data_IF_107419651169
#
_entry.id   IF_107419651169
#
_cell.length_a   1.000
_cell.length_b   1.000
_cell.length_c   1.000
_cell.angle_alpha   90.00
_cell.angle_beta   90.00
_cell.angle_gamma   90.00
#
_symmetry.space_group_name_H-M   'P 1'
#
loop_
_entity.id
_entity.type
_entity.pdbx_description
1 polymer ?
2 non-polymer ?
3 non-polymer ?
4 water ?
#
# COMPACT_ATOMS: atom_id res chain seq x y z
N UNK A 55 7.60 -11.29 -26.15
CA UNK A 55 6.35 -11.06 -25.35
C UNK A 55 6.39 -12.01 -24.11
N UNK A 56 6.06 -11.49 -22.96
CA UNK A 56 6.24 -12.23 -21.72
C UNK A 56 5.13 -13.22 -21.48
N UNK A 57 5.44 -14.38 -20.89
CA UNK A 57 4.38 -15.37 -20.63
C UNK A 57 3.31 -14.94 -19.58
N UNK A 58 2.12 -15.50 -19.75
CA UNK A 58 1.01 -15.24 -18.81
C UNK A 58 1.40 -15.68 -17.42
N UNK A 59 1.10 -14.87 -16.42
CA UNK A 59 1.21 -15.30 -15.01
C UNK A 59 0.29 -16.49 -14.75
N UNK A 60 0.75 -17.32 -13.85
CA UNK A 60 0.07 -18.49 -13.41
C UNK A 60 -0.25 -18.30 -11.89
N UNK A 61 -1.38 -18.86 -11.39
CA UNK A 61 -1.72 -18.76 -9.97
C UNK A 61 -0.58 -19.34 -9.08
N UNK A 62 -0.34 -18.72 -7.93
CA UNK A 62 0.67 -19.18 -6.95
C UNK A 62 0.40 -18.49 -5.66
N UNK A 63 0.63 -19.18 -4.53
CA UNK A 63 0.35 -18.56 -3.23
C UNK A 63 1.27 -17.38 -2.95
N UNK A 64 0.71 -16.40 -2.24
CA UNK A 64 1.51 -15.34 -1.64
C UNK A 64 2.64 -15.97 -0.76
N UNK A 65 3.79 -15.28 -0.66
CA UNK A 65 4.75 -15.81 0.30
C UNK A 65 4.42 -15.57 1.76
N UNK A 66 4.84 -16.55 2.57
CA UNK A 66 4.93 -16.34 4.04
C UNK A 66 6.34 -16.07 4.51
N UNK A 67 6.40 -15.38 5.68
CA UNK A 67 7.70 -15.14 6.32
C UNK A 67 8.35 -16.49 6.51
N UNK A 68 9.68 -16.49 6.38
CA UNK A 68 10.49 -17.70 6.67
C UNK A 68 11.62 -17.35 7.66
N UNK A 69 12.05 -18.39 8.38
CA UNK A 69 13.05 -18.26 9.40
C UNK A 69 14.40 -18.27 8.67
N UNK A 70 15.22 -17.31 9.05
CA UNK A 70 16.58 -17.03 8.67
C UNK A 70 17.47 -17.56 9.79
N UNK A 71 18.78 -17.58 9.58
CA UNK A 71 19.69 -17.76 10.76
C UNK A 71 19.82 -16.53 11.69
N UNK A 72 19.24 -15.37 11.35
CA UNK A 72 19.32 -14.20 12.24
C UNK A 72 18.60 -14.37 13.59
N UNK A 73 19.13 -13.71 14.61
CA UNK A 73 18.54 -13.68 15.93
C UNK A 73 18.13 -12.27 16.33
N UNK A 74 18.53 -11.25 15.56
CA UNK A 74 18.14 -9.88 15.84
C UNK A 74 17.69 -9.25 14.52
N UNK A 75 16.86 -8.21 14.60
CA UNK A 75 16.40 -7.48 13.39
C UNK A 75 17.48 -6.55 12.95
N UNK A 76 18.04 -6.79 11.75
CA UNK A 76 19.11 -5.98 11.20
C UNK A 76 18.86 -5.73 9.72
N UNK A 77 18.89 -4.46 9.38
CA UNK A 77 18.72 -4.08 8.01
C UNK A 77 19.90 -4.57 7.14
N UNK A 78 19.58 -5.09 5.96
CA UNK A 78 20.60 -5.41 4.98
C UNK A 78 21.11 -4.18 4.23
N UNK A 79 21.81 -4.41 3.11
CA UNK A 79 22.35 -3.32 2.34
C UNK A 79 21.21 -2.40 1.81
N UNK A 80 21.51 -1.11 1.70
CA UNK A 80 20.50 -0.13 1.24
C UNK A 80 20.70 0.01 -0.28
N UNK A 81 19.61 -0.02 -1.06
CA UNK A 81 19.68 0.09 -2.51
C UNK A 81 18.98 1.42 -2.87
N UNK A 82 19.67 2.26 -3.64
CA UNK A 82 19.10 3.50 -4.11
C UNK A 82 18.27 3.23 -5.34
N UNK A 83 16.96 3.01 -5.22
CA UNK A 83 16.16 2.60 -6.39
C UNK A 83 15.92 3.77 -7.34
N UNK A 84 15.74 4.97 -6.80
CA UNK A 84 15.57 6.16 -7.61
C UNK A 84 16.07 7.33 -6.75
N UNK A 85 16.91 8.16 -7.33
CA UNK A 85 17.50 9.25 -6.55
C UNK A 85 17.01 10.58 -7.14
N UNK A 86 16.52 11.49 -6.28
CA UNK A 86 16.06 12.83 -6.72
C UNK A 86 17.23 13.50 -7.47
N UNK A 87 16.85 14.19 -8.55
CA UNK A 87 17.81 14.89 -9.47
C UNK A 87 18.63 13.99 -10.33
N UNK A 88 18.24 12.72 -10.38
CA UNK A 88 18.81 11.70 -11.31
C UNK A 88 17.61 11.33 -12.18
N UNK A 89 17.37 12.02 -13.31
CA UNK A 89 18.11 13.15 -13.93
C UNK A 89 17.62 14.44 -13.34
N UNK A 90 18.31 15.52 -13.69
CA UNK A 90 18.04 16.84 -13.16
C UNK A 90 16.55 17.17 -13.26
N UNK A 91 16.06 17.70 -12.17
CA UNK A 91 14.67 18.25 -12.06
C UNK A 91 13.57 17.15 -11.97
N UNK A 92 13.98 15.90 -11.78
CA UNK A 92 13.04 14.82 -11.54
C UNK A 92 13.15 14.30 -10.09
N UNK A 93 11.98 14.09 -9.47
CA UNK A 93 11.86 13.69 -8.03
C UNK A 93 11.08 12.43 -7.92
N UNK A 94 11.34 11.67 -6.86
CA UNK A 94 10.65 10.35 -6.71
C UNK A 94 10.05 10.23 -5.33
N UNK A 95 8.79 9.79 -5.24
CA UNK A 95 8.06 9.70 -3.96
C UNK A 95 7.01 8.61 -4.09
N UNK A 96 6.52 8.12 -2.95
CA UNK A 96 5.26 7.35 -2.79
C UNK A 96 5.44 5.83 -3.16
N UNK A 97 5.97 5.07 -2.19
CA UNK A 97 6.43 3.71 -2.60
C UNK A 97 5.32 2.63 -2.44
N UNK A 98 5.42 1.60 -3.24
CA UNK A 98 4.54 0.42 -3.22
C UNK A 98 5.50 -0.77 -3.44
N UNK A 99 5.32 -1.85 -2.69
CA UNK A 99 6.23 -3.01 -2.91
C UNK A 99 5.44 -4.27 -2.87
N UNK A 100 5.67 -5.20 -3.81
CA UNK A 100 4.96 -6.51 -3.82
C UNK A 100 5.78 -7.61 -4.39
N UNK A 101 5.42 -8.81 -3.96
CA UNK A 101 5.94 -10.04 -4.59
C UNK A 101 4.86 -10.53 -5.57
N UNK A 102 5.26 -10.55 -6.83
CA UNK A 102 4.47 -11.06 -7.98
C UNK A 102 4.33 -12.57 -7.84
N UNK A 103 3.39 -13.15 -8.60
CA UNK A 103 3.07 -14.59 -8.46
C UNK A 103 4.25 -15.43 -8.91
N UNK A 104 5.14 -14.90 -9.75
CA UNK A 104 6.33 -15.66 -10.14
C UNK A 104 7.50 -15.47 -9.16
N UNK A 105 7.26 -14.75 -8.05
CA UNK A 105 8.25 -14.50 -7.05
C UNK A 105 9.13 -13.30 -7.27
N UNK A 106 8.98 -12.59 -8.41
CA UNK A 106 9.69 -11.32 -8.65
C UNK A 106 9.24 -10.29 -7.60
N UNK A 107 10.17 -9.40 -7.23
CA UNK A 107 9.92 -8.33 -6.27
C UNK A 107 9.79 -7.02 -7.02
N UNK A 108 8.65 -6.35 -6.84
CA UNK A 108 8.32 -5.25 -7.71
C UNK A 108 8.20 -4.01 -6.79
N UNK A 109 8.89 -2.95 -7.17
CA UNK A 109 8.76 -1.71 -6.49
C UNK A 109 8.17 -0.69 -7.46
N UNK A 110 7.13 0.05 -7.02
CA UNK A 110 6.51 1.11 -7.84
C UNK A 110 6.55 2.43 -7.07
N UNK A 111 6.56 3.57 -7.76
CA UNK A 111 6.62 4.85 -7.07
C UNK A 111 6.32 5.90 -8.14
N UNK A 112 6.10 7.12 -7.69
CA UNK A 112 5.88 8.25 -8.61
C UNK A 112 7.23 8.73 -9.18
N UNK A 113 7.24 9.08 -10.46
CA UNK A 113 8.26 9.99 -11.01
C UNK A 113 7.49 11.32 -11.05
N UNK A 114 8.04 12.34 -10.39
CA UNK A 114 7.41 13.64 -10.27
C UNK A 114 8.30 14.68 -10.97
N UNK A 115 7.82 15.21 -12.10
CA UNK A 115 8.72 16.15 -12.88
C UNK A 115 8.68 17.54 -12.28
N UNK A 116 9.84 18.21 -12.24
CA UNK A 116 9.91 19.63 -11.84
C UNK A 116 10.08 19.83 -10.36
N UNK A 117 9.27 19.14 -9.55
CA UNK A 117 9.39 19.17 -8.09
C UNK A 117 8.72 17.91 -7.57
N UNK A 118 8.74 17.69 -6.25
CA UNK A 118 8.10 16.50 -5.73
C UNK A 118 6.61 16.78 -5.50
N UNK A 119 5.95 17.46 -6.44
CA UNK A 119 4.53 17.90 -6.19
C UNK A 119 3.54 16.74 -6.24
N UNK A 120 2.48 16.80 -5.41
CA UNK A 120 1.43 15.82 -5.47
C UNK A 120 0.58 16.09 -6.73
N UNK A 121 -0.33 15.18 -7.06
CA UNK A 121 -1.43 15.57 -8.01
C UNK A 121 -1.99 16.97 -7.69
N UNK A 122 -2.26 17.77 -8.72
CA UNK A 122 -2.24 17.48 -10.16
C UNK A 122 -0.89 17.78 -10.88
N UNK A 123 0.25 17.79 -10.18
CA UNK A 123 1.54 17.75 -10.88
C UNK A 123 1.46 16.55 -11.87
N UNK A 124 2.01 16.69 -13.11
CA UNK A 124 1.75 15.64 -14.14
C UNK A 124 2.74 14.48 -13.98
N UNK A 125 2.51 13.74 -12.90
CA UNK A 125 3.42 12.64 -12.47
C UNK A 125 3.24 11.37 -13.33
N UNK A 126 4.14 10.40 -13.17
CA UNK A 126 4.02 9.09 -13.83
C UNK A 126 4.14 8.03 -12.77
N UNK A 127 3.55 6.85 -13.04
CA UNK A 127 3.85 5.65 -12.20
C UNK A 127 4.93 4.85 -12.91
N UNK A 128 6.02 4.57 -12.18
CA UNK A 128 7.10 3.74 -12.73
C UNK A 128 7.39 2.51 -11.83
N UNK A 129 8.30 1.64 -12.25
CA UNK A 129 8.51 0.37 -11.56
C UNK A 129 9.94 -0.12 -11.77
N UNK A 130 10.46 -0.79 -10.77
CA UNK A 130 11.68 -1.60 -10.96
C UNK A 130 11.44 -2.99 -10.43
N UNK A 131 12.12 -3.99 -11.06
CA UNK A 131 11.92 -5.39 -10.72
C UNK A 131 13.22 -6.03 -10.27
N UNK A 132 13.10 -6.83 -9.22
CA UNK A 132 14.22 -7.74 -8.78
C UNK A 132 13.81 -9.20 -8.92
N UNK A 133 14.71 -10.02 -9.53
CA UNK A 133 14.42 -11.42 -9.68
C UNK A 133 15.33 -12.22 -8.73
N UNK A 134 15.91 -11.53 -7.74
CA UNK A 134 16.72 -12.21 -6.74
C UNK A 134 16.50 -11.61 -5.33
N UNK A 135 15.22 -11.30 -5.03
CA UNK A 135 14.84 -10.89 -3.69
C UNK A 135 15.58 -9.68 -3.25
N UNK A 136 15.76 -8.75 -4.17
CA UNK A 136 16.25 -7.46 -3.77
C UNK A 136 17.74 -7.26 -3.97
N UNK A 137 18.52 -8.30 -4.31
CA UNK A 137 19.96 -8.05 -4.48
C UNK A 137 20.28 -7.20 -5.68
N UNK A 138 19.60 -7.42 -6.82
CA UNK A 138 19.83 -6.60 -8.01
C UNK A 138 18.45 -6.20 -8.57
N UNK A 139 18.45 -5.09 -9.29
CA UNK A 139 17.23 -4.48 -9.77
C UNK A 139 17.39 -4.16 -11.22
N UNK A 140 16.41 -4.57 -12.05
CA UNK A 140 16.34 -4.15 -13.47
C UNK A 140 16.11 -2.62 -13.65
N UNK A 141 16.26 -2.14 -14.87
CA UNK A 141 16.03 -0.70 -15.10
C UNK A 141 14.55 -0.28 -14.92
N UNK A 142 14.34 0.97 -14.58
CA UNK A 142 12.98 1.48 -14.40
C UNK A 142 12.15 1.25 -15.69
N UNK A 143 10.89 0.89 -15.50
CA UNK A 143 9.91 0.76 -16.61
C UNK A 143 8.75 1.66 -16.24
N UNK A 144 7.93 1.98 -17.23
CA UNK A 144 6.78 2.87 -17.01
C UNK A 144 5.52 2.05 -16.89
N UNK A 145 4.79 2.25 -15.80
CA UNK A 145 3.42 1.75 -15.71
C UNK A 145 2.47 2.68 -16.42
N UNK A 146 2.42 3.97 -16.07
CA UNK A 146 1.66 4.86 -16.91
C UNK A 146 2.27 6.24 -16.81
N UNK A 147 2.61 6.79 -17.97
CA UNK A 147 3.34 8.07 -18.06
C UNK A 147 2.34 9.24 -18.16
N UNK A 148 2.57 10.28 -17.36
CA UNK A 148 1.81 11.54 -17.42
C UNK A 148 2.26 12.36 -18.63
N UNK A 149 1.62 13.51 -18.80
CA UNK A 149 1.79 14.41 -19.95
C UNK A 149 1.77 15.84 -19.39
N UNK A 150 2.75 16.68 -19.77
CA UNK A 150 2.83 18.05 -19.25
C UNK A 150 1.95 19.02 -20.08
N UNK A 151 1.68 20.22 -19.59
CA UNK A 151 1.12 21.23 -20.49
C UNK A 151 -0.28 21.65 -20.16
N UNK A 152 -0.96 22.28 -21.12
CA UNK A 152 -2.24 22.87 -20.83
C UNK A 152 -3.29 21.82 -20.61
N UNK A 153 -3.12 20.67 -21.24
CA UNK A 153 -4.03 19.57 -21.03
C UNK A 153 -3.30 18.47 -20.28
N UNK A 154 -2.55 18.87 -19.27
CA UNK A 154 -1.74 17.90 -18.50
C UNK A 154 -2.57 16.74 -17.97
N UNK A 155 -1.90 15.59 -17.84
CA UNK A 155 -2.48 14.37 -17.22
C UNK A 155 -1.43 13.83 -16.28
N UNK A 156 -1.84 13.38 -15.09
CA UNK A 156 -0.87 12.86 -14.11
C UNK A 156 -1.35 11.52 -13.58
N UNK A 157 -0.43 10.61 -13.36
CA UNK A 157 -0.71 9.29 -12.68
C UNK A 157 0.15 9.23 -11.43
N UNK A 158 -0.47 9.10 -10.26
CA UNK A 158 0.25 9.35 -8.98
C UNK A 158 -0.30 8.48 -7.81
N UNK A 159 0.60 8.08 -6.89
CA UNK A 159 0.28 7.36 -5.62
C UNK A 159 -0.11 5.93 -5.98
N UNK A 160 0.87 5.09 -6.24
CA UNK A 160 0.60 3.70 -6.64
C UNK A 160 0.40 2.74 -5.45
N UNK A 161 -0.47 1.76 -5.66
CA UNK A 161 -0.51 0.60 -4.74
C UNK A 161 -0.64 -0.64 -5.55
N UNK A 162 0.02 -1.73 -5.12
CA UNK A 162 -0.16 -2.95 -5.78
C UNK A 162 -1.20 -3.82 -5.06
N UNK A 163 -1.81 -4.75 -5.84
CA UNK A 163 -2.70 -5.74 -5.27
C UNK A 163 -2.45 -7.01 -6.09
N UNK A 164 -1.89 -8.03 -5.45
CA UNK A 164 -1.56 -9.26 -6.15
C UNK A 164 -2.69 -10.27 -5.86
N UNK A 165 -3.27 -10.89 -6.92
CA UNK A 165 -4.28 -11.92 -6.71
C UNK A 165 -3.61 -13.32 -6.88
N UNK A 166 -3.36 -14.05 -5.78
CA UNK A 166 -2.70 -15.36 -5.90
C UNK A 166 -3.58 -16.37 -6.64
N UNK A 167 -4.88 -16.08 -6.70
CA UNK A 167 -5.77 -17.08 -7.26
C UNK A 167 -5.70 -17.07 -8.81
N UNK A 168 -5.23 -15.96 -9.37
CA UNK A 168 -5.11 -15.81 -10.82
C UNK A 168 -3.72 -15.50 -11.34
N UNK A 169 -2.86 -14.99 -10.46
CA UNK A 169 -1.59 -14.44 -10.89
C UNK A 169 -1.62 -13.01 -11.40
N UNK A 170 -2.80 -12.39 -11.48
CA UNK A 170 -2.85 -11.04 -12.01
C UNK A 170 -2.41 -10.04 -10.96
N UNK A 171 -1.75 -8.95 -11.40
CA UNK A 171 -1.35 -7.83 -10.46
C UNK A 171 -2.05 -6.58 -10.90
N UNK A 172 -2.54 -5.82 -9.91
CA UNK A 172 -3.23 -4.54 -10.12
C UNK A 172 -2.29 -3.48 -9.61
N UNK A 173 -2.28 -2.31 -10.25
CA UNK A 173 -1.63 -1.13 -9.66
C UNK A 173 -2.66 0.01 -9.73
N UNK A 174 -3.11 0.45 -8.55
CA UNK A 174 -4.12 1.51 -8.45
C UNK A 174 -3.36 2.83 -8.32
N UNK A 175 -3.91 3.90 -8.85
CA UNK A 175 -3.30 5.23 -8.61
C UNK A 175 -4.32 6.26 -9.08
N UNK A 176 -4.07 7.52 -8.72
CA UNK A 176 -4.95 8.57 -9.26
C UNK A 176 -4.66 8.80 -10.74
N UNK A 177 -5.70 9.31 -11.43
CA UNK A 177 -5.50 9.97 -12.70
C UNK A 177 -5.99 11.42 -12.55
N UNK A 178 -5.04 12.36 -12.67
CA UNK A 178 -5.36 13.79 -12.48
C UNK A 178 -5.31 14.52 -13.81
N UNK A 179 -6.15 15.54 -13.84
CA UNK A 179 -6.08 16.53 -14.90
C UNK A 179 -5.71 17.88 -14.25
N UNK A 180 -6.66 18.77 -13.88
CA UNK A 180 -6.30 20.03 -13.25
C UNK A 180 -6.46 20.13 -11.72
N UNK A 181 -7.02 19.09 -11.12
CA UNK A 181 -7.35 19.11 -9.71
C UNK A 181 -6.73 17.91 -8.98
N UNK A 182 -6.29 18.21 -7.78
CA UNK A 182 -5.79 17.12 -6.93
C UNK A 182 -6.83 16.71 -5.89
N UNK A 183 -6.35 16.04 -4.85
CA UNK A 183 -7.26 15.49 -3.82
C UNK A 183 -8.14 16.59 -3.18
N UNK A 184 -7.50 17.67 -2.74
CA UNK A 184 -8.22 18.73 -2.02
C UNK A 184 -9.14 19.60 -2.87
N UNK A 185 -8.91 19.69 -4.19
CA UNK A 185 -9.62 20.68 -4.99
C UNK A 185 -10.55 19.96 -5.96
N UNK A 186 -10.52 18.60 -5.98
CA UNK A 186 -11.39 17.84 -6.91
C UNK A 186 -12.87 18.21 -6.63
N UNK A 187 -13.72 18.22 -7.70
CA UNK A 187 -15.16 18.49 -7.47
C UNK A 187 -15.97 17.23 -7.76
N UNK A 188 -17.23 17.22 -7.30
CA UNK A 188 -18.14 16.14 -7.64
C UNK A 188 -18.22 15.94 -9.18
N UNK A 189 -18.41 14.69 -9.57
CA UNK A 189 -18.58 14.31 -10.97
C UNK A 189 -17.77 13.03 -11.19
N UNK A 190 -18.19 12.24 -12.18
CA UNK A 190 -17.50 11.00 -12.51
C UNK A 190 -17.28 10.88 -14.03
N UNK A 191 -17.52 11.95 -14.81
CA UNK A 191 -17.32 11.79 -16.25
C UNK A 191 -15.83 11.64 -16.54
N UNK A 192 -15.43 10.60 -17.28
CA UNK A 192 -13.99 10.33 -17.41
C UNK A 192 -13.15 11.44 -17.98
N UNK A 193 -13.75 12.40 -18.70
CA UNK A 193 -12.97 13.48 -19.29
C UNK A 193 -13.04 14.76 -18.48
N UNK A 194 -13.71 14.74 -17.33
CA UNK A 194 -13.88 15.94 -16.48
C UNK A 194 -12.57 16.37 -15.86
N UNK A 195 -12.01 17.49 -16.32
CA UNK A 195 -10.73 17.98 -15.80
C UNK A 195 -10.77 18.52 -14.35
N UNK A 196 -11.97 18.73 -13.81
CA UNK A 196 -12.15 19.14 -12.43
C UNK A 196 -12.26 17.98 -11.44
N UNK A 197 -12.19 16.75 -11.93
CA UNK A 197 -12.38 15.59 -11.04
C UNK A 197 -11.03 14.88 -10.91
N UNK A 198 -10.74 14.42 -9.69
CA UNK A 198 -9.62 13.49 -9.47
C UNK A 198 -10.09 12.09 -9.71
N UNK A 199 -9.55 11.44 -10.76
CA UNK A 199 -10.11 10.17 -11.20
C UNK A 199 -9.37 9.04 -10.53
N UNK A 200 -9.97 7.87 -10.47
CA UNK A 200 -9.27 6.66 -9.96
C UNK A 200 -9.01 5.71 -11.15
N UNK A 201 -7.74 5.28 -11.32
CA UNK A 201 -7.38 4.36 -12.39
C UNK A 201 -6.89 3.09 -11.75
N UNK A 202 -7.14 1.97 -12.44
CA UNK A 202 -6.43 0.75 -12.09
C UNK A 202 -5.71 0.24 -13.35
N UNK A 203 -4.44 -0.13 -13.19
CA UNK A 203 -3.64 -0.74 -14.26
C UNK A 203 -3.58 -2.24 -13.93
N UNK A 204 -3.87 -3.07 -14.95
CA UNK A 204 -3.82 -4.55 -14.81
C UNK A 204 -2.71 -5.13 -15.61
N UNK A 205 -1.99 -6.04 -14.97
CA UNK A 205 -0.98 -6.86 -15.64
C UNK A 205 -1.30 -8.36 -15.49
N UNK A 206 -1.28 -9.06 -16.64
CA UNK A 206 -1.45 -10.52 -16.66
C UNK A 206 -0.10 -11.22 -16.90
N UNK A 207 0.99 -10.47 -16.91
CA UNK A 207 2.32 -11.12 -17.21
C UNK A 207 3.38 -10.79 -16.11
N UNK A 208 2.93 -10.78 -14.84
CA UNK A 208 3.82 -10.51 -13.66
C UNK A 208 4.43 -9.13 -13.75
N UNK A 209 3.64 -8.16 -14.27
CA UNK A 209 4.08 -6.77 -14.24
C UNK A 209 4.97 -6.24 -15.35
N UNK A 210 5.12 -7.02 -16.43
CA UNK A 210 5.90 -6.55 -17.58
C UNK A 210 5.07 -5.64 -18.45
N UNK A 211 3.78 -5.96 -18.66
CA UNK A 211 2.94 -4.98 -19.41
C UNK A 211 1.64 -4.68 -18.68
N UNK A 212 1.04 -3.55 -19.01
CA UNK A 212 -0.10 -3.04 -18.25
C UNK A 212 -1.19 -2.58 -19.17
N UNK A 213 -2.44 -2.79 -18.77
CA UNK A 213 -3.54 -2.07 -19.41
C UNK A 213 -4.33 -1.25 -18.39
N UNK A 214 -4.88 -0.13 -18.84
CA UNK A 214 -5.36 0.91 -17.92
C UNK A 214 -6.81 1.12 -18.04
N UNK A 215 -7.45 1.42 -16.92
CA UNK A 215 -8.82 1.88 -17.01
C UNK A 215 -9.32 2.64 -15.82
N UNK A 216 -10.28 3.52 -16.16
CA UNK A 216 -10.84 4.42 -15.18
C UNK A 216 -11.96 3.72 -14.39
N UNK A 217 -11.84 3.71 -13.05
CA UNK A 217 -12.84 3.01 -12.21
C UNK A 217 -13.67 4.02 -11.36
N UNK A 218 -13.49 5.31 -11.61
CA UNK A 218 -14.21 6.34 -10.78
C UNK A 218 -15.71 6.10 -10.72
N UNK A 219 -16.39 5.81 -11.84
CA UNK A 219 -17.87 5.77 -11.81
C UNK A 219 -18.36 4.59 -10.95
N UNK A 220 -17.76 3.41 -11.17
CA UNK A 220 -18.22 2.19 -10.49
C UNK A 220 -18.01 2.17 -9.02
N UNK A 221 -17.01 2.94 -8.54
CA UNK A 221 -16.78 3.02 -7.09
C UNK A 221 -17.40 4.25 -6.44
N UNK A 222 -18.22 5.01 -7.20
CA UNK A 222 -18.90 6.23 -6.66
C UNK A 222 -20.39 6.00 -6.64
N UNK A 223 -20.89 5.45 -5.53
CA UNK A 223 -22.37 5.28 -5.38
C UNK A 223 -23.05 6.49 -4.70
N UNK A 224 -22.26 7.31 -4.02
CA UNK A 224 -22.80 8.53 -3.33
C UNK A 224 -22.38 9.71 -4.15
N UNK A 225 -23.35 10.36 -4.82
CA UNK A 225 -23.04 11.47 -5.73
C UNK A 225 -22.45 12.71 -5.05
N UNK A 226 -22.39 12.76 -3.70
CA UNK A 226 -21.73 13.88 -2.99
C UNK A 226 -20.21 13.63 -2.79
N UNK A 227 -19.76 12.44 -3.21
CA UNK A 227 -18.31 12.10 -3.09
C UNK A 227 -17.56 12.92 -4.14
N UNK A 228 -16.79 13.88 -3.64
CA UNK A 228 -16.22 14.86 -4.53
C UNK A 228 -14.77 14.53 -4.87
N UNK A 229 -14.15 13.54 -4.21
CA UNK A 229 -12.72 13.21 -4.43
C UNK A 229 -12.43 11.87 -3.81
N UNK A 230 -11.36 11.20 -4.26
CA UNK A 230 -10.99 9.88 -3.72
C UNK A 230 -9.59 9.60 -4.14
N UNK A 231 -8.85 8.83 -3.32
CA UNK A 231 -7.62 8.20 -3.78
C UNK A 231 -7.41 6.89 -3.01
N UNK A 232 -6.96 5.86 -3.70
CA UNK A 232 -6.60 4.60 -3.11
C UNK A 232 -5.27 4.86 -2.41
N UNK A 233 -5.14 4.36 -1.19
CA UNK A 233 -3.93 4.65 -0.40
C UNK A 233 -2.71 3.92 -1.01
N UNK A 234 -1.62 4.66 -1.21
CA UNK A 234 -0.42 4.00 -1.78
C UNK A 234 0.16 2.98 -0.80
N UNK A 235 0.78 1.94 -1.40
CA UNK A 235 1.31 0.86 -0.59
C UNK A 235 0.72 -0.37 -1.24
N UNK A 236 0.04 -1.20 -0.48
CA UNK A 236 -0.52 -2.44 -1.07
C UNK A 236 -1.87 -2.79 -0.46
N UNK A 237 -2.78 -3.30 -1.30
CA UNK A 237 -4.07 -3.84 -0.88
C UNK A 237 -3.87 -5.34 -0.70
N UNK A 238 -4.97 -6.10 -0.66
CA UNK A 238 -4.88 -7.52 -0.29
C UNK A 238 -5.88 -8.34 -1.12
N UNK A 239 -5.56 -9.63 -1.22
CA UNK A 239 -6.56 -10.65 -1.60
C UNK A 239 -6.93 -11.37 -0.31
N UNK A 240 -8.22 -11.59 -0.11
CA UNK A 240 -8.68 -12.38 1.06
C UNK A 240 -8.54 -13.85 0.80
N UNK A 241 -8.01 -14.55 1.81
CA UNK A 241 -7.74 -15.98 1.69
C UNK A 241 -8.58 -16.87 2.58
N UNK A 242 -9.29 -16.30 3.53
CA UNK A 242 -9.93 -17.09 4.58
C UNK A 242 -11.32 -16.65 4.75
N UNK A 243 -12.15 -17.53 5.29
CA UNK A 243 -13.50 -17.04 5.70
C UNK A 243 -14.48 -16.86 4.53
N UNK A 244 -15.67 -16.33 4.81
CA UNK A 244 -16.76 -16.33 3.82
C UNK A 244 -16.41 -15.50 2.58
N UNK A 245 -15.51 -14.52 2.67
CA UNK A 245 -15.20 -13.70 1.48
C UNK A 245 -13.91 -14.05 0.84
N UNK A 246 -13.37 -15.25 1.15
CA UNK A 246 -12.16 -15.68 0.49
C UNK A 246 -12.26 -15.50 -1.01
N UNK A 247 -11.20 -14.98 -1.61
CA UNK A 247 -11.16 -14.69 -3.04
C UNK A 247 -11.38 -13.21 -3.38
N UNK A 248 -12.12 -12.47 -2.49
CA UNK A 248 -12.38 -11.04 -2.70
C UNK A 248 -11.00 -10.30 -2.75
N UNK A 249 -10.90 -9.31 -3.62
CA UNK A 249 -9.72 -8.42 -3.66
C UNK A 249 -10.16 -7.08 -3.08
N UNK A 250 -9.36 -6.48 -2.20
CA UNK A 250 -9.90 -5.28 -1.51
C UNK A 250 -8.75 -4.31 -1.29
N UNK A 251 -9.03 -3.01 -1.44
CA UNK A 251 -8.06 -1.92 -1.14
C UNK A 251 -8.84 -0.79 -0.52
N UNK A 252 -8.12 0.04 0.23
CA UNK A 252 -8.81 1.16 0.88
C UNK A 252 -8.56 2.50 0.16
N UNK A 253 -9.59 3.37 0.22
CA UNK A 253 -9.46 4.75 -0.24
C UNK A 253 -9.66 5.74 0.86
N UNK A 254 -9.26 7.01 0.59
CA UNK A 254 -9.76 8.15 1.37
C UNK A 254 -10.71 8.90 0.46
N UNK A 255 -11.83 9.40 1.02
CA UNK A 255 -12.83 10.11 0.23
C UNK A 255 -13.23 11.38 1.00
N UNK A 256 -13.78 12.38 0.30
CA UNK A 256 -14.53 13.44 0.96
C UNK A 256 -15.93 13.43 0.40
N UNK A 257 -16.95 13.50 1.27
CA UNK A 257 -18.32 13.43 0.78
C UNK A 257 -19.13 14.37 1.71
N UNK A 258 -20.47 14.26 1.67
CA UNK A 258 -21.31 15.17 2.47
C UNK A 258 -21.14 14.99 3.97
N UNK A 259 -20.63 13.81 4.41
CA UNK A 259 -20.35 13.55 5.82
C UNK A 259 -18.99 14.07 6.34
N UNK A 260 -17.92 13.84 5.59
CA UNK A 260 -16.61 14.29 5.98
C UNK A 260 -15.58 13.58 5.13
N UNK A 261 -14.39 13.50 5.71
CA UNK A 261 -13.24 12.82 5.12
C UNK A 261 -13.20 11.44 5.71
N UNK A 262 -13.59 10.47 4.88
CA UNK A 262 -13.85 9.10 5.40
C UNK A 262 -12.92 8.07 4.73
N UNK A 263 -12.76 6.90 5.38
CA UNK A 263 -12.11 5.76 4.77
C UNK A 263 -13.20 4.92 4.05
N UNK A 264 -12.87 4.28 2.94
CA UNK A 264 -13.89 3.55 2.14
C UNK A 264 -13.20 2.40 1.44
N UNK A 265 -13.71 1.19 1.62
CA UNK A 265 -13.13 0.05 0.88
C UNK A 265 -13.64 0.02 -0.54
N UNK A 266 -12.80 -0.42 -1.47
CA UNK A 266 -13.34 -0.82 -2.82
C UNK A 266 -12.95 -2.31 -2.92
N UNK A 267 -13.85 -3.08 -3.56
CA UNK A 267 -13.51 -4.53 -3.61
C UNK A 267 -14.10 -5.17 -4.87
N UNK A 268 -13.49 -6.30 -5.24
CA UNK A 268 -13.90 -7.01 -6.45
C UNK A 268 -14.15 -8.46 -6.05
N UNK A 269 -15.27 -9.04 -6.49
CA UNK A 269 -15.57 -10.48 -6.29
C UNK A 269 -15.44 -11.30 -7.56
N UNK A 270 -15.00 -10.67 -8.63
CA UNK A 270 -14.77 -11.34 -9.91
C UNK A 270 -13.29 -11.18 -10.31
N UNK A 271 -12.41 -11.13 -9.30
CA UNK A 271 -10.95 -11.28 -9.52
C UNK A 271 -10.47 -10.11 -10.35
N UNK A 272 -11.05 -8.94 -10.06
CA UNK A 272 -10.57 -7.69 -10.61
C UNK A 272 -11.21 -7.19 -11.92
N UNK A 273 -12.28 -7.81 -12.42
CA UNK A 273 -12.98 -7.25 -13.58
C UNK A 273 -13.77 -5.98 -13.22
N UNK A 274 -14.52 -6.07 -12.13
CA UNK A 274 -15.38 -4.93 -11.66
C UNK A 274 -15.18 -4.63 -10.17
N UNK A 275 -15.36 -3.35 -9.80
CA UNK A 275 -15.06 -2.85 -8.41
C UNK A 275 -16.33 -2.24 -7.83
N UNK A 276 -16.50 -2.36 -6.52
CA UNK A 276 -17.66 -1.83 -5.84
C UNK A 276 -17.18 -1.17 -4.57
N UNK A 277 -17.79 -0.05 -4.14
CA UNK A 277 -17.38 0.60 -2.90
C UNK A 277 -18.24 0.04 -1.75
N UNK A 278 -17.61 -0.31 -0.63
CA UNK A 278 -18.36 -0.57 0.60
C UNK A 278 -18.80 0.74 1.24
N UNK A 279 -19.41 0.62 2.40
CA UNK A 279 -19.92 1.82 3.08
C UNK A 279 -18.72 2.54 3.71
N UNK A 280 -18.71 3.85 3.57
CA UNK A 280 -17.57 4.59 4.14
C UNK A 280 -17.59 4.61 5.66
N UNK A 281 -16.45 5.00 6.28
CA UNK A 281 -16.40 5.02 7.79
C UNK A 281 -15.52 6.13 8.29
N UNK A 282 -15.92 6.70 9.44
CA UNK A 282 -15.01 7.52 10.25
C UNK A 282 -15.04 9.00 9.89
N UNK A 283 -14.36 9.80 10.70
CA UNK A 283 -14.16 11.21 10.35
C UNK A 283 -12.66 11.50 10.49
N UNK A 284 -12.19 12.52 9.78
CA UNK A 284 -10.76 12.86 9.72
C UNK A 284 -9.87 11.65 9.43
N UNK A 285 -10.32 10.84 8.47
CA UNK A 285 -9.56 9.65 8.06
C UNK A 285 -8.61 10.10 6.97
N UNK A 286 -7.70 9.18 6.59
CA UNK A 286 -6.78 9.51 5.51
C UNK A 286 -6.24 8.17 5.03
N UNK A 287 -5.10 8.17 4.35
CA UNK A 287 -4.57 6.89 3.83
C UNK A 287 -4.67 5.79 4.88
N UNK A 288 -5.26 4.67 4.48
CA UNK A 288 -5.52 3.59 5.43
C UNK A 288 -5.34 2.30 4.73
N UNK A 289 -4.98 1.25 5.51
CA UNK A 289 -4.62 0.00 4.90
C UNK A 289 -5.42 -1.13 5.54
N UNK A 290 -5.77 -2.12 4.73
CA UNK A 290 -6.58 -3.21 5.23
C UNK A 290 -5.76 -4.47 5.29
N UNK A 291 -6.08 -5.34 6.27
CA UNK A 291 -5.36 -6.57 6.54
C UNK A 291 -6.42 -7.59 7.05
N UNK A 292 -6.24 -8.84 6.59
CA UNK A 292 -7.11 -9.94 6.94
C UNK A 292 -6.59 -10.59 8.20
N UNK A 293 -7.40 -10.55 9.28
CA UNK A 293 -6.97 -11.15 10.55
C UNK A 293 -7.19 -12.64 10.53
N UNK A 294 -6.73 -13.27 11.60
CA UNK A 294 -6.67 -14.76 11.58
C UNK A 294 -8.02 -15.45 11.37
N UNK A 295 -9.12 -14.82 11.76
CA UNK A 295 -10.41 -15.45 11.52
C UNK A 295 -11.14 -14.92 10.24
N UNK A 296 -10.43 -14.23 9.36
CA UNK A 296 -11.10 -13.46 8.33
C UNK A 296 -11.82 -12.14 8.67
N UNK A 297 -12.07 -11.76 9.94
CA UNK A 297 -12.40 -10.33 10.27
C UNK A 297 -11.38 -9.49 9.53
N UNK A 298 -11.76 -8.36 8.97
CA UNK A 298 -10.74 -7.42 8.45
C UNK A 298 -10.43 -6.28 9.49
N UNK A 299 -9.23 -5.71 9.35
CA UNK A 299 -8.84 -4.54 10.17
C UNK A 299 -8.38 -3.45 9.19
N UNK A 300 -8.70 -2.16 9.45
CA UNK A 300 -8.08 -1.10 8.70
C UNK A 300 -7.25 -0.29 9.71
N UNK A 301 -6.10 0.20 9.26
CA UNK A 301 -5.21 0.94 10.14
C UNK A 301 -4.97 2.24 9.32
N UNK A 302 -5.33 3.39 9.94
CA UNK A 302 -5.43 4.64 9.19
C UNK A 302 -4.51 5.73 9.73
N UNK A 303 -4.03 6.56 8.81
CA UNK A 303 -3.45 7.85 9.14
C UNK A 303 -4.57 8.76 9.68
N UNK A 304 -4.26 9.60 10.68
CA UNK A 304 -5.28 10.42 11.28
C UNK A 304 -5.12 11.84 10.80
N UNK A 305 -6.09 12.31 10.01
CA UNK A 305 -5.99 13.67 9.49
C UNK A 305 -6.08 14.72 10.63
N UNK A 306 -6.60 14.32 11.80
CA UNK A 306 -6.78 15.26 12.93
C UNK A 306 -5.49 15.36 13.78
N UNK A 307 -4.41 14.68 13.35
CA UNK A 307 -3.12 14.84 14.00
C UNK A 307 -3.12 14.53 15.50
N UNK A 308 -3.75 13.42 15.86
CA UNK A 308 -3.69 12.93 17.28
C UNK A 308 -2.32 12.50 17.73
N UNK A 309 -1.41 12.27 16.79
CA UNK A 309 -0.12 11.62 17.11
C UNK A 309 -0.20 10.10 17.14
N UNK A 310 -1.34 9.57 16.73
CA UNK A 310 -1.55 8.08 16.74
C UNK A 310 -2.21 7.60 15.43
N UNK A 311 -2.04 6.31 15.10
CA UNK A 311 -2.86 5.64 14.07
C UNK A 311 -4.31 5.44 14.57
N UNK A 312 -5.20 5.18 13.62
CA UNK A 312 -6.57 4.90 13.95
C UNK A 312 -6.89 3.48 13.43
N UNK A 313 -7.83 2.79 14.06
CA UNK A 313 -8.17 1.38 13.69
C UNK A 313 -9.69 1.17 13.69
N UNK A 314 -10.16 0.28 12.80
CA UNK A 314 -11.60 -0.15 12.75
C UNK A 314 -11.60 -1.57 12.20
N UNK A 315 -12.79 -2.18 12.36
CA UNK A 315 -12.94 -3.63 12.09
C UNK A 315 -14.16 -3.87 11.24
N UNK A 316 -14.07 -4.85 10.34
CA UNK A 316 -15.21 -5.24 9.48
C UNK A 316 -15.45 -6.77 9.59
N UNK A 317 -16.70 -7.15 9.79
CA UNK A 317 -17.07 -8.56 9.91
C UNK A 317 -17.70 -9.08 8.63
N UNK A 318 -17.68 -8.26 7.58
CA UNK A 318 -18.42 -8.59 6.35
C UNK A 318 -17.58 -8.26 5.12
N UNK A 319 -16.28 -8.31 5.29
CA UNK A 319 -15.42 -8.30 4.08
C UNK A 319 -15.30 -6.90 3.52
N UNK A 320 -15.49 -5.88 4.38
CA UNK A 320 -15.23 -4.53 3.94
C UNK A 320 -16.50 -3.78 3.48
N UNK A 321 -17.66 -4.45 3.51
CA UNK A 321 -18.93 -3.77 3.22
C UNK A 321 -19.29 -2.73 4.29
N UNK A 322 -19.09 -3.09 5.56
CA UNK A 322 -19.31 -2.12 6.65
C UNK A 322 -18.19 -2.21 7.65
N UNK A 323 -17.94 -1.07 8.30
CA UNK A 323 -16.91 -1.00 9.34
C UNK A 323 -17.54 -0.53 10.64
N UNK A 324 -16.94 -0.93 11.75
CA UNK A 324 -17.38 -0.38 13.04
C UNK A 324 -16.75 0.95 13.46
N UNK A 325 -16.86 1.28 14.73
CA UNK A 325 -16.27 2.53 15.26
C UNK A 325 -14.76 2.62 15.06
N UNK A 326 -14.29 3.85 14.83
CA UNK A 326 -12.85 4.10 14.61
C UNK A 326 -12.27 4.57 15.95
N UNK A 327 -11.19 3.96 16.43
CA UNK A 327 -10.53 4.36 17.70
C UNK A 327 -9.06 4.64 17.47
N UNK A 328 -8.44 5.45 18.34
CA UNK A 328 -6.95 5.55 18.23
C UNK A 328 -6.27 4.28 18.67
N UNK A 329 -5.10 4.03 18.11
CA UNK A 329 -4.26 2.94 18.62
C UNK A 329 -3.19 3.64 19.45
N UNK A 330 -3.33 3.53 20.78
CA UNK A 330 -2.46 4.30 21.69
C UNK A 330 -0.98 3.87 21.54
N UNK A 331 -0.71 2.61 21.21
CA UNK A 331 0.73 2.24 21.17
C UNK A 331 1.37 2.40 19.78
N UNK A 332 0.63 2.95 18.78
CA UNK A 332 1.23 3.25 17.45
C UNK A 332 1.32 4.75 17.19
N UNK A 333 2.44 5.31 17.63
CA UNK A 333 2.73 6.75 17.50
C UNK A 333 2.97 7.02 16.05
N UNK A 334 2.37 8.10 15.51
CA UNK A 334 2.47 8.36 14.07
C UNK A 334 2.26 9.85 13.85
N UNK A 335 2.99 10.45 12.87
CA UNK A 335 3.01 11.91 12.73
C UNK A 335 2.01 12.45 11.68
N UNK A 336 1.04 11.61 11.32
CA UNK A 336 0.01 11.85 10.24
C UNK A 336 0.74 11.66 8.90
N UNK A 337 0.95 10.38 8.57
CA UNK A 337 1.87 9.99 7.48
C UNK A 337 1.39 8.63 7.01
N UNK A 338 1.79 8.22 5.81
CA UNK A 338 1.40 6.86 5.41
C UNK A 338 2.22 5.78 6.18
N UNK A 339 1.79 4.52 6.04
CA UNK A 339 2.32 3.38 6.80
C UNK A 339 1.74 2.16 6.16
N UNK A 340 2.34 0.99 6.41
CA UNK A 340 1.74 -0.23 5.83
C UNK A 340 1.65 -1.33 6.91
N UNK A 341 0.50 -2.00 6.95
CA UNK A 341 0.32 -3.18 7.82
C UNK A 341 0.11 -4.38 6.95
N UNK A 342 0.71 -5.53 7.29
CA UNK A 342 0.57 -6.77 6.50
C UNK A 342 0.49 -7.99 7.42
N UNK A 343 -0.12 -9.06 6.92
CA UNK A 343 0.08 -10.36 7.56
C UNK A 343 1.52 -10.89 7.31
N UNK A 344 2.12 -11.42 8.35
CA UNK A 344 3.46 -12.10 8.22
C UNK A 344 3.27 -13.45 7.49
N UNK A 345 2.20 -14.17 7.87
CA UNK A 345 1.91 -15.50 7.33
C UNK A 345 0.49 -15.52 6.73
N UNK A 346 0.30 -14.89 5.56
CA UNK A 346 -1.07 -14.75 5.10
C UNK A 346 -1.78 -16.09 4.79
N UNK A 347 -0.99 -17.16 4.53
CA UNK A 347 -1.61 -18.47 4.25
C UNK A 347 -1.96 -19.26 5.49
N UNK A 348 -1.54 -18.78 6.66
CA UNK A 348 -1.72 -19.60 7.89
C UNK A 348 -3.21 -19.59 8.26
N UNK A 349 -3.67 -20.70 8.84
CA UNK A 349 -5.10 -20.88 9.01
C UNK A 349 -5.57 -20.34 10.34
N UNK A 350 -6.89 -20.10 10.45
CA UNK A 350 -7.50 -19.69 11.72
C UNK A 350 -7.18 -20.65 12.84
N UNK A 351 -6.85 -20.08 14.01
CA UNK A 351 -6.48 -20.85 15.18
C UNK A 351 -5.00 -21.18 15.27
N UNK A 352 -4.20 -20.85 14.26
CA UNK A 352 -2.77 -21.03 14.39
C UNK A 352 -2.15 -19.76 15.00
N UNK A 353 -1.00 -19.90 15.65
CA UNK A 353 -0.26 -18.73 16.18
C UNK A 353 0.23 -17.84 15.01
N UNK A 354 0.69 -18.49 13.93
CA UNK A 354 1.19 -17.73 12.76
C UNK A 354 0.13 -16.82 12.14
N UNK A 355 -1.13 -17.28 12.08
CA UNK A 355 -2.23 -16.49 11.47
C UNK A 355 -2.52 -15.14 12.18
N UNK A 356 -2.08 -15.00 13.44
CA UNK A 356 -2.34 -13.84 14.26
C UNK A 356 -1.24 -12.81 14.21
N UNK A 357 -0.15 -13.07 13.45
CA UNK A 357 1.00 -12.16 13.50
C UNK A 357 0.94 -11.10 12.40
N UNK A 358 0.99 -9.86 12.84
CA UNK A 358 0.93 -8.71 11.90
C UNK A 358 2.26 -7.95 12.01
N UNK A 359 2.68 -7.38 10.87
CA UNK A 359 3.87 -6.51 10.79
C UNK A 359 3.39 -5.14 10.32
N UNK A 360 3.98 -4.11 10.89
CA UNK A 360 3.57 -2.76 10.56
C UNK A 360 4.81 -1.90 10.43
N UNK A 361 4.88 -1.12 9.35
CA UNK A 361 5.95 -0.13 9.21
C UNK A 361 5.41 1.30 9.18
N UNK A 362 6.06 2.23 9.94
CA UNK A 362 5.69 3.67 9.83
C UNK A 362 6.83 4.50 10.37
N UNK A 363 6.62 5.81 10.44
CA UNK A 363 7.57 6.72 11.13
C UNK A 363 7.13 6.85 12.57
N UNK A 364 7.87 6.19 13.49
CA UNK A 364 7.40 6.16 14.87
C UNK A 364 7.84 7.45 15.58
N UNK A 365 6.99 8.47 15.46
CA UNK A 365 7.29 9.76 15.99
C UNK A 365 5.99 10.51 15.94
N UNK A 366 5.73 11.39 16.92
CA UNK A 366 4.42 12.09 16.93
C UNK A 366 4.23 13.23 15.98
N UNK A 367 5.31 13.79 15.42
CA UNK A 367 5.12 15.01 14.61
C UNK A 367 6.01 15.10 13.38
N UNK A 368 7.09 14.30 13.30
CA UNK A 368 8.06 14.40 12.20
C UNK A 368 8.14 13.01 11.52
N UNK A 369 8.41 12.98 10.19
CA UNK A 369 8.41 11.71 9.48
C UNK A 369 9.77 11.02 9.52
N UNK A 370 10.17 10.69 10.76
CA UNK A 370 11.46 10.10 11.08
C UNK A 370 11.35 8.76 11.82
N UNK A 371 12.45 8.00 11.78
CA UNK A 371 12.58 6.72 12.52
C UNK A 371 11.66 5.68 11.89
N UNK A 372 12.05 5.22 10.67
CA UNK A 372 11.29 4.10 10.02
C UNK A 372 11.37 2.90 10.97
N UNK A 373 10.21 2.38 11.38
CA UNK A 373 10.15 1.39 12.46
C UNK A 373 9.23 0.26 12.09
N UNK A 374 9.66 -0.96 12.44
CA UNK A 374 8.89 -2.18 12.24
C UNK A 374 8.29 -2.56 13.61
N UNK A 375 6.95 -2.67 13.65
CA UNK A 375 6.25 -3.04 14.88
C UNK A 375 5.59 -4.37 14.62
N UNK A 376 5.54 -5.20 15.64
CA UNK A 376 4.99 -6.54 15.49
C UNK A 376 3.86 -6.75 16.48
N UNK A 377 2.74 -7.34 16.03
CA UNK A 377 1.67 -7.81 16.94
C UNK A 377 1.51 -9.32 16.79
N UNK A 378 1.38 -10.03 17.93
CA UNK A 378 1.21 -11.47 17.94
C UNK A 378 -0.23 -11.88 18.06
N UNK A 379 -1.10 -10.89 18.17
CA UNK A 379 -2.48 -11.17 18.61
C UNK A 379 -3.53 -10.45 17.77
N UNK A 380 -3.36 -10.58 16.43
CA UNK A 380 -4.35 -10.00 15.50
C UNK A 380 -4.46 -8.47 15.67
N UNK A 381 -3.38 -7.83 16.12
CA UNK A 381 -3.39 -6.35 16.17
C UNK A 381 -3.95 -5.83 17.46
N UNK A 382 -4.23 -6.70 18.44
CA UNK A 382 -4.79 -6.19 19.70
C UNK A 382 -3.76 -5.39 20.50
N UNK A 383 -2.51 -5.85 20.49
CA UNK A 383 -1.40 -5.20 21.14
C UNK A 383 -0.18 -5.21 20.23
N UNK A 384 0.71 -4.25 20.42
CA UNK A 384 1.98 -4.19 19.65
C UNK A 384 3.12 -4.39 20.60
N UNK A 385 3.72 -5.58 20.59
CA UNK A 385 4.73 -5.97 21.60
C UNK A 385 6.16 -5.60 21.32
N UNK A 386 6.45 -5.12 20.10
CA UNK A 386 7.82 -4.87 19.68
C UNK A 386 7.78 -3.71 18.69
N UNK A 387 8.61 -2.71 18.91
CA UNK A 387 8.85 -1.62 17.95
C UNK A 387 10.34 -1.50 17.77
N UNK A 388 10.83 -1.57 16.53
CA UNK A 388 12.26 -1.46 16.32
C UNK A 388 12.61 -0.63 15.08
N UNK A 389 13.38 0.41 15.31
CA UNK A 389 13.66 1.34 14.23
C UNK A 389 14.74 0.76 13.37
N UNK A 390 14.44 0.51 12.09
CA UNK A 390 15.40 -0.05 11.17
C UNK A 390 16.04 1.10 10.37
N UNK A 391 15.44 2.31 10.36
CA UNK A 391 16.07 3.45 9.62
C UNK A 391 15.92 4.78 10.39
N UNK A 392 16.96 5.14 11.13
CA UNK A 392 16.90 6.43 11.88
C UNK A 392 16.88 7.62 10.92
N UNK A 393 16.22 8.69 11.32
CA UNK A 393 16.15 9.90 10.50
C UNK A 393 15.03 9.87 9.48
N UNK A 394 15.12 10.74 8.48
CA UNK A 394 13.98 11.00 7.62
C UNK A 394 13.62 9.72 6.84
N UNK A 395 12.35 9.34 6.94
CA UNK A 395 11.82 8.19 6.13
C UNK A 395 10.54 8.47 5.33
N UNK A 396 9.80 9.53 5.64
CA UNK A 396 8.60 9.86 4.82
C UNK A 396 7.66 8.64 4.81
N UNK A 397 7.05 8.36 3.64
CA UNK A 397 6.26 7.14 3.47
C UNK A 397 7.10 5.87 3.46
N UNK A 398 6.69 4.87 4.26
CA UNK A 398 7.27 3.53 4.19
C UNK A 398 6.22 2.50 3.83
N UNK A 399 6.74 1.41 3.24
CA UNK A 399 5.94 0.20 3.08
C UNK A 399 6.83 -0.99 3.26
N UNK A 400 6.20 -2.18 3.40
CA UNK A 400 6.94 -3.43 3.56
C UNK A 400 6.10 -4.51 2.92
N UNK A 401 6.76 -5.57 2.48
CA UNK A 401 6.06 -6.70 1.82
C UNK A 401 6.85 -7.93 2.12
N UNK A 402 6.18 -9.04 2.45
CA UNK A 402 6.96 -10.33 2.49
C UNK A 402 7.52 -10.68 1.07
N UNK A 403 8.79 -11.06 1.02
CA UNK A 403 9.44 -11.40 -0.25
C UNK A 403 9.27 -12.90 -0.49
N UNK A 404 9.61 -13.31 -1.70
CA UNK A 404 9.49 -14.74 -2.01
C UNK A 404 10.41 -15.58 -1.09
N UNK A 405 11.55 -15.05 -0.66
CA UNK A 405 12.46 -15.86 0.15
C UNK A 405 12.05 -15.86 1.64
N UNK A 406 10.97 -15.10 2.00
CA UNK A 406 10.43 -15.12 3.36
C UNK A 406 11.03 -14.04 4.26
N UNK A 407 11.97 -13.26 3.71
CA UNK A 407 12.47 -12.04 4.40
C UNK A 407 11.51 -10.92 4.11
N UNK A 408 11.68 -9.80 4.82
CA UNK A 408 10.79 -8.61 4.62
C UNK A 408 11.50 -7.60 3.72
N UNK A 409 10.85 -7.10 2.67
CA UNK A 409 11.43 -5.95 1.91
C UNK A 409 10.83 -4.72 2.51
N UNK A 410 11.60 -3.62 2.57
CA UNK A 410 11.07 -2.32 2.99
C UNK A 410 11.44 -1.27 1.96
N UNK A 411 10.58 -0.23 1.79
CA UNK A 411 10.94 0.95 1.01
C UNK A 411 10.68 2.15 1.92
N UNK A 412 11.50 3.17 1.77
CA UNK A 412 11.17 4.44 2.41
C UNK A 412 11.62 5.59 1.50
N UNK A 413 11.30 6.80 1.90
CA UNK A 413 11.57 7.98 1.10
C UNK A 413 12.70 8.77 1.79
N UNK A 414 13.86 8.92 1.10
CA UNK A 414 14.85 9.91 1.54
C UNK A 414 15.62 10.36 0.27
N UNK A 415 15.40 11.58 -0.16
CA UNK A 415 15.96 12.05 -1.44
C UNK A 415 15.75 11.04 -2.58
N UNK A 416 14.55 10.45 -2.57
CA UNK A 416 14.11 9.49 -3.61
C UNK A 416 13.62 8.26 -2.87
N UNK A 417 13.65 7.10 -3.52
CA UNK A 417 13.14 5.88 -2.92
C UNK A 417 14.34 4.98 -2.64
N UNK A 418 14.31 4.36 -1.48
CA UNK A 418 15.35 3.53 -1.01
C UNK A 418 14.72 2.18 -0.64
N UNK A 419 15.50 1.15 -0.80
CA UNK A 419 15.04 -0.23 -0.57
C UNK A 419 16.00 -0.92 0.35
N UNK A 420 15.49 -1.74 1.28
CA UNK A 420 16.41 -2.69 1.94
C UNK A 420 15.61 -3.92 2.38
N UNK A 421 16.30 -4.86 3.02
CA UNK A 421 15.75 -6.17 3.43
C UNK A 421 15.97 -6.40 4.90
N UNK A 422 14.98 -6.99 5.57
CA UNK A 422 15.13 -7.39 6.97
C UNK A 422 14.91 -8.90 7.03
N UNK A 423 15.99 -9.66 7.21
CA UNK A 423 15.81 -11.14 7.35
C UNK A 423 14.98 -11.33 8.61
N UNK A 424 14.18 -12.40 8.65
CA UNK A 424 13.13 -12.52 9.61
C UNK A 424 13.31 -13.67 10.62
N UNK A 425 14.53 -14.23 10.71
CA UNK A 425 14.80 -15.31 11.71
C UNK A 425 14.52 -14.93 13.17
N UNK A 426 14.62 -13.64 13.49
CA UNK A 426 14.40 -13.18 14.87
C UNK A 426 12.92 -13.19 15.29
N UNK A 427 11.96 -13.38 14.36
CA UNK A 427 10.53 -13.21 14.70
C UNK A 427 10.08 -14.11 15.84
N UNK A 428 10.55 -15.37 15.85
CA UNK A 428 10.09 -16.35 16.86
C UNK A 428 10.42 -15.92 18.27
N UNK A 429 11.48 -15.12 18.41
CA UNK A 429 11.87 -14.58 19.71
C UNK A 429 10.88 -13.52 20.22
N UNK A 430 10.09 -12.90 19.34
CA UNK A 430 9.05 -11.89 19.69
C UNK A 430 7.64 -12.52 19.73
N UNK A 431 7.30 -13.35 18.73
CA UNK A 431 6.01 -14.07 18.67
C UNK A 431 6.41 -15.53 18.51
N UNK A 432 6.21 -16.36 19.54
CA UNK A 432 6.55 -17.79 19.37
C UNK A 432 5.64 -18.40 18.31
N UNK A 433 6.25 -19.22 17.47
CA UNK A 433 5.63 -19.64 16.22
C UNK A 433 4.95 -21.00 16.31
N UNK A 434 5.20 -21.76 17.38
CA UNK A 434 4.72 -23.15 17.46
C UNK A 434 3.22 -23.21 17.63
#
# INVERSE_FOLDING_TARGET
GSHMSGRAPAPVAATTQPKLVTGDITSTDQSGTNLFFGKKIVRNARGAIMKVDRTWPAAVPAPLPDVRADSSTRMLLGPVVDLAVNEHPEGVFYRIPALATASNGDLLASYDLRPGSAGDAPNPNSIVQRRSRDNGRTWGPQTVIHAGTPGRRKVGYSDPSYLVDPATGRILNFHVKSYDRGFATSEVGTDPDDRHVLHAEVSTSTDNGHTWTHRDITREITSDPTTRTRFVASGQGIALLHGPHAGRLIAQMTVRNSVGQQAQSIYSDDHGITWHAGNPVGRMMDENKVVELSDGTLMLNSRDAARSGRRKVAYSQDGGLTWGPVKLVDDLIDPTNNAQIIRAYPNARAGSAKARILLFTNARNATERVNGTLSVSCDDGRTWVSHQTYMPGEVGYTTAAVQSDGALGVLWERDGIRYSTIPMGWLNSVCPLAPSGRPTSGKPTSGTSLPPTAT
#
